data_IF_341258344258
#
_entry.id   IF_341258344258
#
_cell.length_a   1.000
_cell.length_b   1.000
_cell.length_c   1.000
_cell.angle_alpha   90.00
_cell.angle_beta   90.00
_cell.angle_gamma   90.00
#
_symmetry.space_group_name_H-M   'P 1'
#
loop_
_entity.id
_entity.type
_entity.pdbx_description
1 polymer ?
#
# COMPACT_ATOMS: atom_id res chain seq x y z
N UNK A 1 -20.15 28.23 -0.78
CA UNK A 1 -19.43 27.84 -1.90
C UNK A 1 -18.13 26.81 -0.95
N UNK A 2 -19.14 25.58 -0.84
CA UNK A 2 -17.63 24.82 -0.03
C UNK A 2 -16.62 24.75 -1.03
N UNK A 3 -15.58 24.59 0.06
CA UNK A 3 -14.13 24.54 -0.98
C UNK A 3 -14.10 22.91 -1.01
N UNK A 4 -14.28 23.00 -2.17
CA UNK A 4 -14.16 21.51 -2.90
C UNK A 4 -12.92 21.40 -2.79
N UNK A 5 -11.94 20.56 -1.93
CA UNK A 5 -10.23 19.49 -2.04
C UNK A 5 -10.46 18.71 -3.00
N UNK A 6 -9.45 18.88 -4.32
CA UNK A 6 -9.43 17.55 -4.72
C UNK A 6 -8.45 16.75 -4.59
N UNK A 7 -8.55 15.90 -3.50
CA UNK A 7 -7.64 14.61 -2.75
C UNK A 7 -8.13 13.33 -2.39
N UNK A 8 -8.18 12.30 -3.29
CA UNK A 8 -8.45 10.60 -2.96
C UNK A 8 -8.14 10.41 -1.36
N UNK A 9 -8.70 9.99 -0.84
CA UNK A 9 -9.23 9.53 0.81
C UNK A 9 -8.66 8.17 0.53
N UNK A 10 -7.58 7.18 1.70
CA UNK A 10 -8.13 5.49 1.34
C UNK A 10 -9.27 5.12 1.81
N UNK A 11 -9.30 5.83 3.71
CA UNK A 11 -10.98 5.32 3.88
C UNK A 11 -11.06 6.97 4.64
N UNK A 12 -12.64 6.89 5.25
CA UNK A 12 -13.21 7.94 5.40
C UNK A 12 -12.37 8.60 6.52
N UNK A 13 -12.05 10.01 6.14
CA UNK A 13 -11.22 11.40 7.17
C UNK A 13 -10.11 10.62 7.37
N UNK A 14 -9.44 10.16 6.56
CA UNK A 14 -7.98 9.85 6.52
C UNK A 14 -6.92 10.78 6.21
N UNK A 15 -7.56 11.82 5.37
CA UNK A 15 -6.95 13.25 4.81
C UNK A 15 -6.81 14.13 5.60
N UNK A 16 -8.08 14.13 6.42
CA UNK A 16 -8.34 15.10 7.45
C UNK A 16 -7.04 14.80 8.62
N UNK A 17 -6.93 13.80 8.83
CA UNK A 17 -6.47 13.06 10.04
C UNK A 17 -5.10 13.45 9.54
N UNK A 18 -4.08 13.53 8.10
CA UNK A 18 -3.04 13.62 8.20
C UNK A 18 -3.02 15.10 7.96
N UNK A 19 -3.64 15.58 7.44
CA UNK A 19 -3.71 17.48 7.52
C UNK A 19 -3.42 17.34 9.36
N UNK A 20 -4.26 16.92 10.13
CA UNK A 20 -4.07 16.98 11.47
C UNK A 20 -2.61 17.02 12.07
N UNK A 21 -2.42 15.68 11.96
CA UNK A 21 -1.01 15.21 12.03
C UNK A 21 0.30 16.13 11.64
N UNK A 22 0.24 16.77 10.91
CA UNK A 22 0.65 17.75 9.73
C UNK A 22 1.32 19.45 10.74
N UNK A 23 -0.12 19.46 10.97
CA UNK A 23 -0.14 20.74 11.92
C UNK A 23 0.32 20.76 13.42
N UNK A 24 0.24 19.51 14.02
CA UNK A 24 0.97 19.18 15.31
C UNK A 24 2.29 19.12 15.14
N UNK A 25 2.78 18.36 13.81
CA UNK A 25 4.28 17.94 13.48
C UNK A 25 4.95 19.38 13.68
N UNK A 26 4.15 20.39 12.47
CA UNK A 26 4.98 21.80 12.52
C UNK A 26 4.55 23.05 13.73
N UNK A 27 3.62 22.41 14.55
CA UNK A 27 3.88 23.38 15.45
C UNK A 27 4.87 23.07 16.87
N UNK A 28 5.36 21.74 16.36
CA UNK A 28 6.91 21.20 17.32
C UNK A 28 7.99 21.43 16.73
N UNK A 29 7.70 22.29 15.49
CA UNK A 29 8.83 22.42 14.55
C UNK A 29 9.59 21.39 13.74
N UNK A 30 8.63 20.36 13.59
CA UNK A 30 9.17 19.04 13.06
C UNK A 30 8.71 18.97 11.41
N UNK A 31 9.59 18.92 10.37
CA UNK A 31 9.44 19.04 9.14
C UNK A 31 8.40 17.54 8.87
N UNK A 32 7.05 18.01 7.91
CA UNK A 32 6.41 17.15 7.50
C UNK A 32 6.51 17.11 6.00
N UNK A 33 6.76 15.84 5.40
CA UNK A 33 6.99 15.78 3.71
C UNK A 33 4.97 15.03 3.52
N UNK A 34 4.37 15.55 3.02
CA UNK A 34 2.96 14.74 2.89
C UNK A 34 2.88 14.49 1.37
N UNK A 35 2.43 13.48 1.30
CA UNK A 35 2.13 12.40 0.05
C UNK A 35 0.67 13.23 -0.46
N UNK A 36 0.82 13.52 -1.52
CA UNK A 36 -0.17 14.23 -2.72
C UNK A 36 -1.33 14.07 -2.80
N UNK A 37 -1.21 12.31 -2.37
CA UNK A 37 -2.34 11.43 -3.52
C UNK A 37 -2.41 10.07 -2.16
N UNK A 38 -3.73 9.49 -2.28
CA UNK A 38 -3.96 8.36 -1.29
C UNK A 38 -2.60 7.42 -2.31
N UNK A 39 -1.98 6.85 -1.76
CA UNK A 39 -1.09 5.84 -1.83
C UNK A 39 -0.91 4.29 -1.61
N UNK A 40 0.07 3.26 -2.17
CA UNK A 40 0.29 2.31 -1.49
C UNK A 40 0.81 2.21 -0.26
N UNK A 41 0.77 1.91 0.73
CA UNK A 41 1.59 1.44 2.48
C UNK A 41 3.34 1.43 1.88
N UNK A 42 3.17 0.51 0.65
CA UNK A 42 4.54 -0.34 0.48
C UNK A 42 5.47 1.40 0.14
N UNK A 43 4.57 2.73 -0.41
CA UNK A 43 4.93 3.85 -1.48
C UNK A 43 5.79 4.54 0.15
N UNK A 44 5.07 5.22 0.84
CA UNK A 44 5.33 5.24 2.25
C UNK A 44 7.12 4.73 2.88
N UNK A 45 7.12 3.45 3.49
CA UNK A 45 8.06 2.54 2.98
C UNK A 45 9.28 2.87 2.67
N UNK A 46 8.94 2.60 0.91
CA UNK A 46 10.08 3.26 0.22
C UNK A 46 10.63 4.10 0.25
N UNK A 47 9.75 5.34 0.41
CA UNK A 47 10.06 6.82 1.13
C UNK A 47 10.85 6.83 1.81
N UNK A 48 10.64 6.58 3.20
CA UNK A 48 11.51 6.65 4.89
C UNK A 48 12.82 5.89 4.25
N UNK A 49 12.82 4.71 3.57
CA UNK A 49 14.16 4.09 3.29
C UNK A 49 14.78 4.81 2.11
N UNK A 50 14.29 5.72 1.27
CA UNK A 50 15.28 5.75 0.06
C UNK A 50 15.82 7.52 0.62
N UNK A 51 15.28 8.07 1.52
CA UNK A 51 15.48 9.65 1.72
C UNK A 51 15.95 9.51 3.31
N UNK A 52 16.26 8.38 3.90
CA UNK A 52 17.17 8.57 5.02
C UNK A 52 15.90 8.91 6.32
N UNK A 53 14.71 8.91 5.82
CA UNK A 53 13.73 9.45 7.00
C UNK A 53 14.17 8.82 8.59
N UNK A 54 14.10 9.63 9.83
CA UNK A 54 14.26 8.68 10.45
C UNK A 54 12.53 7.98 10.72
N UNK A 55 11.06 8.52 10.45
CA UNK A 55 10.28 8.40 10.47
C UNK A 55 8.98 8.57 9.37
N UNK A 56 8.11 7.33 9.32
CA UNK A 56 7.01 7.45 8.01
C UNK A 56 5.84 7.17 8.83
N UNK A 57 4.80 7.78 8.60
CA UNK A 57 3.23 7.54 9.03
C UNK A 57 1.63 7.54 7.74
N UNK A 58 1.72 6.33 7.75
CA UNK A 58 0.70 6.11 7.56
C UNK A 58 -0.96 6.17 7.72
N UNK A 59 -1.97 6.48 7.42
CA UNK A 59 -3.38 6.56 8.13
C UNK A 59 -4.11 5.88 7.10
N UNK A 60 -4.42 4.60 7.58
CA UNK A 60 -5.22 3.84 6.96
C UNK A 60 -6.15 2.72 7.56
N UNK A 61 -7.31 2.12 7.28
CA UNK A 61 -7.77 1.44 7.51
C UNK A 61 -7.43 -0.15 7.40
N UNK A 62 -6.20 -0.48 6.62
CA UNK A 62 -5.63 -1.84 5.80
C UNK A 62 -6.74 -2.37 4.65
N UNK A 63 -7.32 -3.81 5.41
CA UNK A 63 -8.45 -4.59 5.06
C UNK A 63 -9.80 -4.61 5.92
N UNK A 64 -9.64 -3.86 7.10
CA UNK A 64 -10.75 -3.55 7.79
C UNK A 64 -11.84 -2.38 7.29
N UNK A 65 -12.99 -2.65 7.96
CA UNK A 65 -14.57 -2.12 7.24
C UNK A 65 -13.77 -0.60 7.26
N UNK A 66 -14.38 0.08 6.21
CA UNK A 66 -14.28 1.38 5.54
C UNK A 66 -14.40 2.71 6.99
N UNK A 67 -15.21 2.30 8.28
CA UNK A 67 -15.64 2.84 9.36
C UNK A 67 -14.05 3.28 10.32
N UNK A 68 -13.40 2.52 9.90
CA UNK A 68 -12.09 1.96 10.57
C UNK A 68 -10.84 3.24 10.59
N UNK A 69 -10.28 3.69 11.07
CA UNK A 69 -8.47 4.13 10.48
C UNK A 69 -7.88 4.09 11.98
N UNK A 70 -6.81 3.85 11.32
CA UNK A 70 -5.40 3.36 12.04
C UNK A 70 -4.21 4.39 11.58
N UNK A 71 -3.53 3.88 12.24
CA UNK A 71 -1.99 4.47 12.30
C UNK A 71 -1.07 3.95 12.04
N UNK A 72 -0.37 3.16 10.83
CA UNK A 72 0.77 2.42 10.61
C UNK A 72 1.91 3.43 10.97
N UNK A 73 2.59 2.91 11.81
CA UNK A 73 4.22 4.30 11.94
C UNK A 73 5.37 2.91 11.69
N UNK A 74 6.02 4.02 10.75
CA UNK A 74 7.74 3.60 10.17
C UNK A 74 8.88 4.14 10.61
N UNK A 75 9.55 3.11 10.49
CA UNK A 75 10.88 3.63 11.65
C UNK A 75 12.07 3.77 10.21
N UNK A 76 13.54 4.17 10.38
CA UNK A 76 14.39 4.38 9.91
C UNK A 76 14.56 2.73 9.06
N UNK A 77 14.85 2.96 7.87
CA UNK A 77 15.26 1.71 6.69
C UNK A 77 13.78 1.74 6.02
N UNK A 78 12.24 2.21 6.70
CA UNK A 78 11.04 2.01 5.83
C UNK A 78 10.52 0.54 7.00
N UNK A 79 10.67 0.67 7.30
CA UNK A 79 10.55 -0.79 8.77
C UNK A 79 9.21 -0.36 9.39
N UNK A 80 8.32 -1.30 9.66
CA UNK A 80 7.39 -1.27 10.62
C UNK A 80 8.03 -0.89 12.25
N UNK A 81 7.24 -0.04 12.47
CA UNK A 81 7.76 -0.26 14.22
C UNK A 81 7.43 -1.58 14.69
N UNK A 82 8.17 -1.41 15.88
CA UNK A 82 7.51 -2.85 16.32
C UNK A 82 6.64 -2.77 17.75
N UNK A 83 6.63 -3.70 18.18
CA UNK A 83 5.65 -3.99 19.51
C UNK A 83 6.29 -2.95 20.40
N UNK A 84 7.10 -2.95 20.63
CA UNK A 84 7.65 -2.58 21.72
C UNK A 84 7.69 -1.02 21.77
N UNK A 85 8.02 -0.42 20.51
CA UNK A 85 8.12 1.22 19.70
C UNK A 85 6.35 1.54 19.70
N UNK A 86 6.03 0.40 18.92
CA UNK A 86 4.35 1.11 19.11
C UNK A 86 3.47 1.01 20.42
N UNK A 87 3.95 0.13 21.79
CA UNK A 87 3.95 0.43 23.23
C UNK A 87 4.15 1.53 23.68
N UNK A 88 5.51 2.38 23.35
CA UNK A 88 6.34 3.44 24.10
C UNK A 88 5.01 4.36 23.38
N UNK A 89 4.64 4.63 22.23
CA UNK A 89 4.35 5.87 21.75
C UNK A 89 2.84 5.52 22.09
N UNK A 90 2.20 4.57 22.43
CA UNK A 90 0.60 4.06 22.74
C UNK A 90 0.62 4.78 24.71
N UNK A 91 1.49 4.56 25.32
CA UNK A 91 2.41 4.98 26.73
C UNK A 91 2.22 6.78 26.70
N UNK A 92 2.93 7.03 25.31
CA UNK A 92 2.86 8.81 25.47
C UNK A 92 1.76 9.13 25.13
N UNK A 93 1.20 8.48 24.01
CA UNK A 93 0.10 9.22 23.45
C UNK A 93 -1.73 9.34 25.34
N UNK A 94 -1.02 7.95 25.77
CA UNK A 94 -2.11 7.92 26.72
C UNK A 94 -1.54 9.02 28.24
N UNK A 95 -0.45 9.67 28.17
CA UNK A 95 0.09 10.49 29.57
C UNK A 95 -0.67 11.70 28.53
N UNK A 96 -0.72 12.18 27.42
CA UNK A 96 -1.05 13.67 26.81
C UNK A 96 -2.39 14.13 27.43
N UNK A 97 -2.39 15.21 28.09
CA UNK A 97 -3.37 16.04 28.37
C UNK A 97 -4.70 16.30 27.14
N UNK A 98 -6.09 16.78 27.57
CA UNK A 98 -6.58 16.58 26.11
C UNK A 98 -6.19 18.69 25.28
N UNK A 99 -5.64 19.02 26.57
CA UNK A 99 -5.04 20.72 25.97
C UNK A 99 -4.38 21.08 25.82
N UNK A 100 -3.40 19.54 26.21
CA UNK A 100 -1.19 19.54 25.77
C UNK A 100 -1.10 19.59 24.20
N UNK A 101 -1.97 19.22 23.19
CA UNK A 101 -1.90 19.27 21.84
C UNK A 101 -1.58 20.60 21.50
N UNK A 102 -0.74 20.63 20.89
CA UNK A 102 -0.53 22.53 20.03
C UNK A 102 -0.78 21.85 18.25
N UNK A 103 -1.46 23.09 17.64
CA UNK A 103 -1.54 22.54 16.58
C UNK A 103 -0.88 24.15 15.81
N UNK A 104 -0.82 24.24 14.58
CA UNK A 104 -1.02 25.30 13.90
C UNK A 104 -1.43 24.63 12.25
N UNK A 105 -2.27 25.77 11.85
CA UNK A 105 -2.75 26.21 10.63
C UNK A 105 -1.92 25.77 9.74
N UNK A 106 -2.96 24.33 8.80
CA UNK A 106 -2.00 24.20 7.47
C UNK A 106 -1.26 25.23 7.21
N UNK A 107 -2.22 26.03 6.19
CA UNK A 107 -1.66 27.08 5.48
C UNK A 107 -0.63 27.68 5.82
N UNK A 108 -0.09 27.86 7.46
CA UNK A 108 1.20 28.74 8.37
C UNK A 108 2.01 27.62 8.22
N UNK A 109 1.65 26.32 8.89
CA UNK A 109 3.00 25.42 8.48
C UNK A 109 3.71 25.15 7.55
N UNK A 110 2.44 25.40 6.22
CA UNK A 110 3.01 25.39 4.49
C UNK A 110 4.04 26.80 4.54
N UNK A 111 3.63 27.85 4.61
CA UNK A 111 4.30 28.91 4.68
C UNK A 111 5.42 29.10 5.52
N UNK A 112 5.59 28.47 6.62
CA UNK A 112 6.76 28.40 7.57
C UNK A 112 7.75 27.42 6.88
N UNK A 113 7.43 26.27 6.23
CA UNK A 113 8.37 25.58 5.58
C UNK A 113 8.20 24.09 6.15
N UNK A 114 7.67 23.91 6.88
CA UNK A 114 7.43 22.68 8.26
C UNK A 114 5.88 21.47 7.73
N UNK A 115 5.78 22.25 6.45
CA UNK A 115 4.47 21.15 5.54
C UNK A 115 4.91 21.59 4.11
N UNK A 116 5.25 20.17 3.51
CA UNK A 116 5.69 20.10 2.15
C UNK A 116 5.23 19.24 1.67
N UNK A 117 4.10 19.46 0.45
CA UNK A 117 3.71 18.32 -0.61
C UNK A 117 4.72 17.80 -1.24
N UNK A 118 4.73 16.43 -1.54
CA UNK A 118 5.60 15.60 -2.03
C UNK A 118 4.92 14.92 -3.15
N UNK A 119 5.47 13.92 -4.17
CA UNK A 119 4.92 13.37 -5.62
C UNK A 119 5.93 12.04 -5.77
N UNK A 120 5.77 11.14 -4.49
CA UNK A 120 6.68 9.99 -4.93
C UNK A 120 6.10 8.80 -5.86
N UNK A 121 4.95 9.26 -6.40
CA UNK A 121 4.38 8.01 -7.03
C UNK A 121 5.38 7.31 -7.97
N UNK A 122 5.43 8.46 -8.94
CA UNK A 122 6.61 7.87 -10.14
C UNK A 122 8.07 7.57 -10.11
N UNK A 123 8.49 7.77 -8.96
CA UNK A 123 9.69 7.25 -8.82
C UNK A 123 9.74 5.84 -7.95
N UNK A 124 8.95 5.94 -7.09
CA UNK A 124 8.44 4.08 -6.97
C UNK A 124 8.00 3.42 -7.57
N UNK A 125 7.20 3.69 -8.44
CA UNK A 125 6.77 2.61 -9.79
C UNK A 125 7.87 2.62 -10.39
N UNK A 126 9.04 3.44 -11.06
CA UNK A 126 10.51 3.62 -11.84
C UNK A 126 11.05 2.37 -10.56
N UNK A 127 11.64 2.14 -9.62
CA UNK A 127 11.94 1.68 -8.59
C UNK A 127 11.31 0.21 -8.63
N UNK A 128 10.57 -0.22 -8.95
CA UNK A 128 9.79 -1.12 -9.01
C UNK A 128 9.91 -1.84 -10.00
N UNK A 129 9.30 -1.19 -11.63
CA UNK A 129 10.51 -1.22 -12.48
C UNK A 129 11.46 -2.00 -12.93
N UNK A 130 12.72 -1.38 -12.31
CA UNK A 130 13.93 -1.52 -12.23
C UNK A 130 14.34 -2.70 -11.38
N UNK A 131 13.72 -3.17 -10.48
CA UNK A 131 14.17 -4.12 -9.41
C UNK A 131 13.30 -5.83 -10.40
N UNK A 132 12.33 -5.69 -10.73
CA UNK A 132 11.85 -6.81 -11.94
C UNK A 132 12.03 -7.16 -13.04
N UNK A 133 12.45 -8.20 -13.66
CA UNK A 133 12.39 -8.65 -14.49
C UNK A 133 11.25 -8.22 -16.06
N UNK A 134 11.54 -7.09 -16.22
CA UNK A 134 10.60 -6.70 -17.49
C UNK A 134 10.48 -6.77 -18.18
N UNK A 135 11.43 -8.05 -18.70
CA UNK A 135 11.34 -8.78 -20.65
C UNK A 135 10.76 -9.76 -20.05
N UNK A 136 10.98 -10.91 -19.12
CA UNK A 136 10.61 -12.13 -19.14
C UNK A 136 9.12 -11.89 -19.18
N UNK A 137 8.60 -10.92 -18.52
CA UNK A 137 6.89 -10.48 -18.31
C UNK A 137 6.72 -9.96 -19.70
N UNK A 138 7.39 -9.61 -20.37
CA UNK A 138 6.92 -9.01 -21.51
C UNK A 138 6.87 -10.02 -22.92
N UNK A 139 8.19 -11.07 -22.20
CA UNK A 139 8.08 -12.06 -23.49
C UNK A 139 7.14 -13.27 -23.29
N UNK A 140 6.32 -12.97 -22.01
CA UNK A 140 5.45 -14.05 -21.80
C UNK A 140 4.06 -13.63 -22.29
N UNK A 141 3.67 -12.69 -22.58
CA UNK A 141 2.63 -11.76 -23.26
C UNK A 141 1.30 -12.04 -22.15
N UNK A 142 1.22 -11.93 -21.11
CA UNK A 142 0.38 -11.64 -19.97
C UNK A 142 -1.00 -10.97 -20.20
N UNK A 143 -2.16 -11.75 -19.97
CA UNK A 143 -3.17 -10.91 -19.51
C UNK A 143 -4.14 -10.93 -18.57
N UNK A 144 -4.04 -9.71 -18.11
CA UNK A 144 -4.16 -9.80 -16.52
C UNK A 144 -5.27 -9.42 -16.06
N UNK A 145 -6.23 -10.10 -15.15
CA UNK A 145 -6.77 -9.75 -14.62
C UNK A 145 -6.98 -8.64 -13.27
N UNK A 146 -6.57 -7.14 -13.28
CA UNK A 146 -6.66 -6.41 -11.57
C UNK A 146 -7.96 -6.32 -10.92
N UNK A 147 -7.90 -6.33 -9.81
CA UNK A 147 -8.56 -6.35 -8.32
C UNK A 147 -7.79 -5.32 -7.87
N UNK A 148 -8.20 -3.91 -8.17
CA UNK A 148 -7.61 -3.38 -6.54
C UNK A 148 -8.45 -3.35 -5.60
N UNK A 149 -9.61 -3.99 -5.55
CA UNK A 149 -10.53 -4.11 -4.42
C UNK A 149 -11.25 -2.39 -4.08
N UNK A 150 -11.24 -1.78 -4.83
CA UNK A 150 -12.04 -0.16 -4.67
C UNK A 150 -10.78 0.85 -4.32
N UNK A 151 -9.19 0.05 -4.01
CA UNK A 151 -8.27 0.56 -3.12
C UNK A 151 -7.88 1.78 -4.12
N UNK A 152 -6.12 1.63 -3.54
CA UNK A 152 -5.37 2.41 -4.25
C UNK A 152 -4.20 2.09 -5.03
N UNK A 153 -4.29 0.54 -5.31
CA UNK A 153 -2.77 0.25 -6.50
C UNK A 153 -3.29 0.33 -7.88
N UNK A 154 -4.69 0.65 -7.95
CA UNK A 154 -4.85 0.54 -9.49
C UNK A 154 -3.63 1.10 -10.42
N UNK A 155 -3.44 2.56 -10.01
CA UNK A 155 -2.86 3.45 -11.11
C UNK A 155 -1.00 2.80 -11.04
N UNK A 156 -0.68 2.71 -9.43
CA UNK A 156 0.88 1.82 -9.74
C UNK A 156 0.42 0.72 -10.09
N UNK A 157 0.02 -0.04 -10.01
CA UNK A 157 0.60 -1.36 -10.42
C UNK A 157 0.08 -1.91 -12.05
N UNK A 158 -1.41 -1.48 -12.50
CA UNK A 158 -1.82 -0.78 -13.98
C UNK A 158 -0.72 -0.20 -15.15
N UNK A 159 0.07 1.00 -14.59
CA UNK A 159 1.42 1.21 -14.94
C UNK A 159 2.27 0.62 -15.43
N UNK A 160 2.94 -0.41 -14.35
CA UNK A 160 3.90 -1.28 -14.23
C UNK A 160 3.21 -2.64 -15.44
N UNK A 161 2.26 -2.94 -15.01
CA UNK A 161 1.71 -4.15 -16.13
C UNK A 161 1.80 -3.65 -17.48
N UNK A 162 0.97 -2.46 -17.86
CA UNK A 162 1.38 -2.00 -19.16
C UNK A 162 2.98 -1.68 -19.36
N UNK A 163 3.88 -1.36 -18.40
CA UNK A 163 5.20 -1.14 -18.89
C UNK A 163 5.72 -2.17 -19.40
N UNK A 164 5.46 -3.15 -18.69
CA UNK A 164 5.87 -4.56 -19.27
C UNK A 164 4.57 -5.25 -20.58
N UNK A 165 3.85 -4.61 -20.97
CA UNK A 165 3.45 -5.05 -22.33
C UNK A 165 2.30 -6.00 -21.84
N UNK A 166 1.57 -6.38 -21.33
CA UNK A 166 0.63 -7.02 -20.56
C UNK A 166 -0.67 -6.68 -21.06
N UNK A 167 -1.69 -7.52 -21.30
CA UNK A 167 -3.16 -6.98 -21.57
C UNK A 167 -3.72 -6.89 -20.21
N UNK A 168 -4.18 -5.62 -19.73
CA UNK A 168 -4.33 -5.20 -18.35
C UNK A 168 -5.99 -5.28 -18.38
N UNK A 169 -6.96 -5.71 -17.98
CA UNK A 169 -8.55 -5.80 -17.56
C UNK A 169 -8.58 -5.03 -16.26
N UNK A 170 -9.09 -4.10 -15.75
CA UNK A 170 -9.37 -4.29 -14.31
C UNK A 170 -11.05 -4.28 -14.05
N UNK A 171 -11.02 -4.71 -13.14
CA UNK A 171 -12.39 -4.73 -12.37
C UNK A 171 -12.47 -3.72 -10.99
N UNK A 172 -13.62 -3.41 -10.49
CA UNK A 172 -13.25 -2.47 -9.04
C UNK A 172 -12.62 -1.38 -9.31
N UNK A 173 -12.14 -0.81 -10.25
CA UNK A 173 -11.19 0.14 -10.35
C UNK A 173 -11.64 1.55 -9.84
N UNK A 174 -12.51 1.82 -9.65
CA UNK A 174 -12.69 3.15 -9.42
C UNK A 174 -12.17 3.25 -7.50
N UNK A 175 -11.79 4.14 -7.16
CA UNK A 175 -11.33 4.67 -6.02
C UNK A 175 -12.76 4.74 -5.38
N UNK A 176 -13.22 4.40 -4.24
CA UNK A 176 -14.21 4.61 -3.24
C UNK A 176 -14.11 3.76 -1.83
N UNK A 177 -13.96 5.37 -1.00
CA UNK A 177 -13.43 5.28 0.38
C UNK A 177 -14.49 4.10 1.34
N UNK A 178 -15.61 3.40 0.60
CA UNK A 178 -16.46 2.42 1.24
C UNK A 178 -16.35 1.24 0.63
N UNK A 179 -15.26 0.86 -0.18
CA UNK A 179 -14.60 -0.26 -0.76
C UNK A 179 -15.97 -0.72 -1.33
N UNK A 180 -16.75 -0.47 -2.17
CA UNK A 180 -18.40 -0.97 -2.70
C UNK A 180 -18.98 -1.59 -1.43
N UNK A 181 -18.94 -1.43 -0.26
CA UNK A 181 -19.43 -2.07 0.59
C UNK A 181 -19.38 -3.35 1.26
N UNK A 182 -18.08 -3.66 0.42
CA UNK A 182 -17.30 -4.91 1.05
C UNK A 182 -16.05 -4.88 1.52
N UNK A 183 -15.43 -5.79 2.50
CA UNK A 183 -14.44 -5.91 3.02
C UNK A 183 -13.15 -5.74 1.68
N UNK A 184 -12.05 -4.83 1.74
CA UNK A 184 -11.02 -4.52 0.97
C UNK A 184 -9.88 -6.09 1.33
N UNK A 185 -10.40 -7.31 1.40
CA UNK A 185 -9.25 -8.06 2.17
C UNK A 185 -9.39 -9.16 1.05
N UNK A 186 -7.95 -9.47 0.38
CA UNK A 186 -8.26 -9.95 -0.97
C UNK A 186 -8.11 -11.51 -0.71
N UNK A 187 -9.21 -12.51 -0.77
CA UNK A 187 -9.31 -13.50 0.02
C UNK A 187 -10.10 -14.92 -0.91
N UNK A 188 -10.04 -16.20 -0.53
CA UNK A 188 -11.01 -16.66 -1.41
C UNK A 188 -12.24 -16.65 -1.50
N UNK A 189 -12.89 -15.84 -0.46
CA UNK A 189 -14.19 -15.55 -0.08
C UNK A 189 -14.74 -13.83 -0.43
N UNK A 190 -13.49 -13.62 -0.79
CA UNK A 190 -13.82 -12.29 -1.11
C UNK A 190 -13.39 -12.20 -2.77
N UNK A 191 -12.83 -12.65 -3.35
CA UNK A 191 -12.48 -13.05 -4.92
C UNK A 191 -13.33 -13.04 -5.72
N UNK A 192 -14.34 -13.79 -5.83
CA UNK A 192 -15.55 -14.59 -6.59
C UNK A 192 -15.60 -13.62 -8.04
N UNK A 193 -15.72 -13.03 -7.88
CA UNK A 193 -15.76 -11.46 -9.01
C UNK A 193 -14.81 -11.86 -10.00
N UNK A 194 -13.80 -11.43 -9.46
CA UNK A 194 -12.20 -11.90 -10.06
C UNK A 194 -11.70 -13.03 -10.59
N UNK A 195 -12.44 -14.57 -9.68
CA UNK A 195 -12.36 -15.79 -10.01
C UNK A 195 -13.22 -16.07 -11.52
N UNK A 196 -14.48 -15.64 -11.30
CA UNK A 196 -15.19 -15.29 -12.68
C UNK A 196 -15.00 -14.89 -13.48
N UNK A 197 -14.33 -13.81 -13.83
CA UNK A 197 -13.42 -12.76 -14.83
C UNK A 197 -12.66 -13.04 -15.48
N UNK A 198 -11.42 -14.10 -14.52
CA UNK A 198 -10.72 -14.98 -14.99
C UNK A 198 -10.95 -15.86 -16.35
N UNK A 199 -11.76 -16.55 -15.49
CA UNK A 199 -11.96 -17.83 -16.33
C UNK A 199 -13.22 -17.49 -17.34
N UNK A 200 -14.46 -16.71 -17.12
CA UNK A 200 -15.07 -15.90 -18.71
C UNK A 200 -13.67 -15.25 -19.71
N UNK A 201 -13.01 -14.33 -19.28
CA UNK A 201 -12.14 -13.65 -20.07
C UNK A 201 -11.07 -14.26 -20.51
N UNK A 202 -10.50 -15.80 -20.08
CA UNK A 202 -9.74 -16.12 -20.23
C UNK A 202 -8.23 -15.87 -20.16
N UNK A 203 -8.32 -15.06 -18.66
CA UNK A 203 -7.16 -14.50 -18.50
C UNK A 203 -5.87 -15.70 -18.04
N UNK A 204 -4.72 -15.48 -17.79
CA UNK A 204 -3.44 -15.71 -17.74
C UNK A 204 -3.46 -16.25 -16.34
N UNK A 205 -3.82 -14.96 -15.28
CA UNK A 205 -3.57 -14.33 -14.10
C UNK A 205 -4.54 -13.91 -13.54
N UNK A 206 -5.12 -13.78 -12.37
CA UNK A 206 -6.01 -11.94 -11.91
C UNK A 206 -4.87 -12.11 -10.72
N UNK A 207 -5.07 -10.88 -10.28
CA UNK A 207 -4.05 -10.08 -9.14
C UNK A 207 -5.02 -9.63 -8.55
N UNK A 208 -5.11 -9.17 -7.36
CA UNK A 208 -6.08 -8.32 -6.09
C UNK A 208 -5.08 -8.12 -5.17
N UNK A 209 -5.46 -6.41 -4.75
CA UNK A 209 -4.56 -6.11 -3.61
C UNK A 209 -5.64 -5.69 -2.26
N UNK A 210 -5.57 -5.50 -0.86
CA UNK A 210 -5.98 -5.01 -0.22
C UNK A 210 -6.47 -3.12 -0.34
N UNK A 211 -7.00 -2.65 -0.02
CA UNK A 211 -7.25 -1.55 0.47
C UNK A 211 -6.32 -0.25 0.11
N UNK A 212 -5.33 -0.63 0.91
CA UNK A 212 -3.67 -0.19 1.00
C UNK A 212 -2.96 -0.66 0.48
N UNK A 213 -2.94 -1.90 -0.46
CA UNK A 213 -2.16 -2.29 -1.08
C UNK A 213 -0.75 -2.82 -0.57
N UNK A 214 -0.75 -3.46 0.50
CA UNK A 214 0.51 -4.09 0.94
C UNK A 214 -0.39 -5.53 1.52
N UNK A 215 -1.06 -6.20 0.85
CA UNK A 215 -1.44 -7.29 0.80
C UNK A 215 -1.68 -8.17 -0.56
N UNK A 216 -1.95 -9.11 -1.04
CA UNK A 216 -1.81 -9.87 -2.36
C UNK A 216 -2.87 -11.01 -2.12
N UNK A 217 -3.74 -10.94 -3.48
CA UNK A 217 -4.44 -12.09 -3.66
C UNK A 217 -4.29 -12.50 -5.35
N UNK A 218 -3.75 -13.53 -5.02
CA UNK A 218 -3.67 -14.42 -7.07
C UNK A 218 -4.28 -15.76 -7.28
N UNK A 219 -5.02 -15.21 -8.74
CA UNK A 219 -6.19 -16.36 -9.08
C UNK A 219 -5.38 -16.90 -10.06
N UNK A 220 -5.48 -18.05 -10.29
CA UNK A 220 -4.69 -18.43 -11.74
C UNK A 220 -5.68 -18.79 -12.93
N UNK A 221 -5.20 -19.31 -14.25
CA UNK A 221 -5.98 -19.49 -15.62
C UNK A 221 -7.31 -20.38 -15.04
N UNK A 222 -7.23 -20.98 -13.84
CA UNK A 222 -8.62 -21.62 -14.12
C UNK A 222 -9.37 -21.33 -12.87
N UNK A 223 -9.20 -19.96 -12.38
CA UNK A 223 -9.92 -19.72 -11.65
C UNK A 223 -9.58 -19.94 -10.03
N UNK A 224 -8.77 -20.65 -9.94
CA UNK A 224 -8.54 -21.13 -7.82
C UNK A 224 -7.63 -20.16 -7.74
N UNK A 225 -7.98 -19.53 -6.39
CA UNK A 225 -7.11 -19.00 -5.54
C UNK A 225 -6.00 -19.87 -5.07
N UNK A 226 -4.83 -18.85 -5.23
CA UNK A 226 -3.56 -19.58 -4.84
C UNK A 226 -3.08 -19.16 -3.20
N UNK A 227 -2.94 -19.91 -2.27
CA UNK A 227 -3.18 -19.47 -1.39
C UNK A 227 -1.10 -18.45 -1.02
N UNK A 228 -1.36 -17.48 -0.60
CA UNK A 228 0.17 -16.70 0.01
C UNK A 228 1.37 -17.29 0.70
N UNK A 229 0.67 -18.98 1.45
CA UNK A 229 1.97 -19.37 1.21
C UNK A 229 2.45 -20.29 -0.11
N UNK A 230 1.97 -20.59 -0.77
CA UNK A 230 2.17 -21.30 -1.78
C UNK A 230 2.62 -20.28 -2.86
N UNK A 231 2.70 -18.98 -3.11
CA UNK A 231 2.93 -18.26 -3.54
C UNK A 231 4.67 -17.49 -3.39
N UNK A 232 5.11 -17.75 -1.55
CA UNK A 232 5.64 -17.75 -0.96
C UNK A 232 7.10 -19.01 -1.64
N UNK A 233 6.38 -20.21 -1.54
CA UNK A 233 7.09 -21.19 -1.82
C UNK A 233 7.63 -21.38 -3.29
N UNK A 234 6.53 -20.84 -4.36
CA UNK A 234 6.88 -20.74 -5.65
C UNK A 234 8.02 -19.35 -5.97
N UNK A 235 7.80 -18.55 -5.21
CA UNK A 235 8.79 -17.56 -5.09
C UNK A 235 10.19 -17.99 -4.84
N UNK A 236 10.39 -18.17 -3.82
CA UNK A 236 11.73 -18.50 -3.15
C UNK A 236 12.33 -20.21 -4.64
N UNK A 237 11.02 -21.04 -4.96
CA UNK A 237 11.94 -21.88 -5.54
C UNK A 237 12.32 -21.05 -6.66
N UNK A 238 11.93 -19.85 -7.58
CA UNK A 238 12.30 -18.97 -8.51
C UNK A 238 13.40 -18.85 -8.19
N UNK A 239 13.89 -17.99 -6.96
CA UNK A 239 14.97 -17.23 -6.94
C UNK A 239 16.10 -17.66 -6.50
N UNK A 240 15.83 -19.28 -5.98
CA UNK A 240 16.71 -20.25 -6.05
C UNK A 240 16.94 -20.87 -7.29
N UNK A 241 16.04 -21.04 -8.37
CA UNK A 241 16.24 -21.88 -9.41
C UNK A 241 16.38 -21.27 -10.26
N UNK A 242 15.94 -20.16 -10.54
CA UNK A 242 16.20 -19.10 -11.75
C UNK A 242 16.66 -18.18 -11.48
N UNK A 243 16.89 -17.92 -10.42
CA UNK A 243 17.68 -16.67 -9.99
C UNK A 243 19.33 -16.60 -9.51
N UNK A 244 19.22 -18.24 -9.17
CA UNK A 244 20.76 -18.43 -8.75
C UNK A 244 20.92 -17.64 -7.54
N UNK A 245 19.75 -17.32 -6.58
CA UNK A 245 20.24 -16.53 -5.47
C UNK A 245 20.39 -17.98 -4.26
N UNK A 246 21.44 -17.61 -3.38
CA UNK A 246 21.47 -19.02 -2.27
C UNK A 246 21.74 -17.59 -0.71
N UNK A 247 21.23 -18.16 0.34
CA UNK A 247 21.58 -17.44 1.43
C UNK A 247 20.18 -17.81 2.62
N UNK A 248 20.29 -17.36 3.61
CA UNK A 248 19.20 -17.74 4.74
C UNK A 248 17.88 -16.65 4.21
N UNK A 249 16.95 -17.63 4.61
CA UNK A 249 15.21 -17.25 4.41
C UNK A 249 14.96 -16.40 5.77
N UNK A 250 14.33 -15.48 5.57
CA UNK A 250 13.28 -14.67 6.97
C UNK A 250 12.25 -15.01 6.40
N UNK A 251 11.61 -15.62 7.67
CA UNK A 251 9.99 -15.63 7.52
C UNK A 251 9.26 -15.38 8.67
N UNK A 252 8.30 -14.68 9.12
CA UNK A 252 7.06 -14.71 10.37
C UNK A 252 6.95 -16.42 10.69
N UNK A 253 6.45 -15.67 11.86
CA UNK A 253 5.84 -17.33 12.63
C UNK A 253 4.05 -17.61 11.46
N UNK A 254 3.39 -17.08 11.14
CA UNK A 254 2.26 -17.19 10.74
C UNK A 254 2.77 -17.68 8.71
N UNK A 255 3.79 -18.10 8.78
CA UNK A 255 3.82 -18.31 6.93
C UNK A 255 4.47 -19.76 7.53
N UNK A 256 4.28 -20.18 5.99
CA UNK A 256 4.55 -21.93 5.83
C UNK A 256 5.44 -22.37 6.12
N UNK A 257 6.08 -23.19 6.61
CA UNK A 257 7.31 -24.05 6.60
C UNK A 257 8.19 -24.88 5.88
N UNK A 258 7.48 -24.70 4.50
CA UNK A 258 8.17 -25.35 3.44
C UNK A 258 9.24 -24.35 3.03
N UNK A 259 9.33 -23.27 3.49
CA UNK A 259 10.83 -22.69 3.12
C UNK A 259 11.80 -22.82 3.56
#
# INVERSE_FOLDING_TARGET
MEPHFPFEEITILSKEAMQWAAEVFAAAQIKAYLINKSSPTPLVMFYVMKHDFPYGMMITASHNPAIYNGIKVFTAGGRDADEIQTKDLEDYIADIASDGVCAVAYEDGKAAGYIEEIYPLNEYIDNIIASVDMKAIRDADLKVALDPMYGVSETSLKTILLTARCEVATIHDRHDTLFGGKLPAPSAATLHSLQNYVVEKQCDIGIATDGDADRIGVIDDKGNFLHPNDILVLLYYYLVKFKGWYGPVVRNIATTHML
#
